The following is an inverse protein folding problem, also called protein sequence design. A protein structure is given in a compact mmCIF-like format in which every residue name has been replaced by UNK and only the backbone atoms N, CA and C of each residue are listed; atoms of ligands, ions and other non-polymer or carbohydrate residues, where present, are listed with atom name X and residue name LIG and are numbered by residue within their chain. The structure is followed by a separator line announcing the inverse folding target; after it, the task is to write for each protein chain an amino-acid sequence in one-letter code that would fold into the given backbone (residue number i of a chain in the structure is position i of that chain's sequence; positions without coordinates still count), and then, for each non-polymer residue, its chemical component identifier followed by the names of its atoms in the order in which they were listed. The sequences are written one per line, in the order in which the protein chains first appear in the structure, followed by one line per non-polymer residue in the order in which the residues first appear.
data_IF_304373431027
#
_entry.id   IF_304373431027
#
_cell.length_a   1.000
_cell.length_b   1.000
_cell.length_c   1.000
_cell.angle_alpha   90.00
_cell.angle_beta   90.00
_cell.angle_gamma   90.00
#
_symmetry.space_group_name_H-M   'P 1'
#
loop_
_entity.id
_entity.type
_entity.pdbx_description
1 polymer ?
#
# COMPACT_ATOMS: atom_id res chain seq x y z
N UNK A 1 -6.85 4.50 -22.13
CA UNK A 1 -7.08 4.29 -20.66
C UNK A 1 -5.83 4.30 -19.94
N UNK A 2 -5.09 4.64 -19.23
CA UNK A 2 -3.65 3.67 -19.21
C UNK A 2 -3.97 3.03 -17.60
N UNK A 3 -3.38 1.70 -18.18
CA UNK A 3 -3.47 0.93 -16.85
C UNK A 3 -2.16 1.25 -15.90
N UNK A 4 -3.20 2.61 -15.21
CA UNK A 4 -1.83 2.76 -14.52
C UNK A 4 -1.70 1.62 -13.07
N UNK A 5 -0.25 0.52 -13.14
CA UNK A 5 -0.83 -0.11 -11.95
C UNK A 5 -1.03 0.16 -11.18
N UNK A 6 -1.35 0.18 -10.13
CA UNK A 6 -1.99 0.65 -8.70
C UNK A 6 -1.16 -0.72 -7.98
N UNK A 7 -0.13 0.51 -7.21
CA UNK A 7 0.95 0.24 -6.19
C UNK A 7 0.03 -0.61 -4.90
N UNK A 8 0.36 -1.81 -4.78
CA UNK A 8 -0.48 -2.21 -3.65
C UNK A 8 0.23 -1.84 -2.55
N UNK A 9 1.24 -0.93 -2.06
CA UNK A 9 1.74 -0.35 -0.89
C UNK A 9 1.92 1.22 -0.72
N UNK A 10 0.76 1.33 -0.37
CA UNK A 10 0.63 2.85 -0.26
C UNK A 10 1.06 3.33 1.45
N UNK A 11 2.10 4.38 1.29
CA UNK A 11 2.60 4.79 2.53
C UNK A 11 2.25 6.26 2.86
N UNK A 12 1.31 6.78 3.56
CA UNK A 12 0.80 7.69 3.55
C UNK A 12 2.08 8.75 4.85
N UNK A 13 1.70 10.02 4.93
CA UNK A 13 2.51 10.62 6.42
C UNK A 13 0.89 11.24 6.79
N UNK A 14 1.15 11.04 7.85
CA UNK A 14 -0.35 11.56 8.53
C UNK A 14 0.50 13.25 9.42
N UNK A 15 -0.87 14.18 10.14
CA UNK A 15 -0.20 15.55 9.99
C UNK A 15 0.34 15.33 11.22
N UNK A 16 0.40 14.53 12.08
CA UNK A 16 1.49 14.67 13.49
C UNK A 16 2.48 13.98 12.80
N UNK A 17 3.15 13.90 11.44
CA UNK A 17 4.11 13.59 11.30
C UNK A 17 4.79 11.75 11.23
N UNK A 18 3.65 10.63 11.83
CA UNK A 18 3.67 9.80 11.66
C UNK A 18 3.40 9.02 10.72
N UNK A 19 3.60 7.58 10.11
CA UNK A 19 3.67 7.08 8.83
C UNK A 19 2.68 5.80 8.88
N UNK A 20 1.70 6.23 8.07
CA UNK A 20 1.01 4.76 7.73
C UNK A 20 0.93 4.03 6.79
N UNK A 21 0.67 2.75 6.91
CA UNK A 21 0.62 1.76 5.80
C UNK A 21 -0.75 1.22 5.49
N UNK A 22 -0.92 1.33 4.22
CA UNK A 22 -2.31 1.04 3.52
C UNK A 22 -1.74 0.01 2.68
N UNK A 23 -2.68 -1.00 2.66
CA UNK A 23 -2.15 -2.18 1.66
C UNK A 23 -3.53 -2.47 0.69
N UNK A 24 -3.79 -2.23 -0.55
CA UNK A 24 -3.87 -1.92 -1.77
C UNK A 24 -4.43 -3.51 -2.49
N UNK A 25 -5.32 -4.54 -1.96
CA UNK A 25 -5.57 -5.52 -2.66
C UNK A 25 -6.57 -5.45 -4.35
N UNK A 26 -5.73 -5.85 -5.14
CA UNK A 26 -6.54 -5.63 -6.61
C UNK A 26 -6.97 -6.97 -7.29
N UNK A 27 -8.34 -7.45 -6.68
CA UNK A 27 -9.14 -8.59 -7.61
C UNK A 27 -9.93 -8.31 -8.92
N UNK A 28 -10.07 -9.28 -9.59
CA UNK A 28 -11.03 -9.38 -10.89
C UNK A 28 -12.13 -9.57 -10.44
N UNK A 29 -13.24 -9.37 -10.68
CA UNK A 29 -14.66 -9.77 -10.85
C UNK A 29 -14.49 -10.79 -12.36
N UNK A 30 -16.15 -11.09 -12.36
CA UNK A 30 -16.04 -12.23 -13.70
C UNK A 30 -16.24 -11.14 -14.59
N UNK A 31 -16.20 -10.04 -15.08
CA UNK A 31 -16.24 -8.84 -15.82
C UNK A 31 -14.68 -8.67 -16.72
N UNK A 32 -13.71 -8.86 -15.97
CA UNK A 32 -12.45 -8.47 -15.88
C UNK A 32 -12.40 -6.82 -15.37
N UNK A 33 -12.97 -6.17 -14.62
CA UNK A 33 -13.05 -5.14 -13.89
C UNK A 33 -12.65 -5.23 -12.57
N UNK A 34 -11.02 -4.59 -12.33
CA UNK A 34 -10.22 -4.35 -11.32
C UNK A 34 -11.24 -3.63 -10.12
N UNK A 35 -11.56 -4.65 -9.06
CA UNK A 35 -11.87 -4.40 -7.23
C UNK A 35 -10.60 -4.17 -6.65
N UNK A 36 -10.37 -2.71 -5.99
CA UNK A 36 -9.10 -2.52 -5.58
C UNK A 36 -9.56 -1.94 -3.46
N UNK A 37 -9.12 -2.92 -3.03
CA UNK A 37 -9.85 -2.94 -1.65
C UNK A 37 -8.55 -2.20 -0.80
N UNK A 38 -9.34 -1.50 -0.51
CA UNK A 38 -7.61 -0.18 0.79
C UNK A 38 -7.81 -0.57 2.36
N UNK A 39 -7.04 -1.61 2.77
CA UNK A 39 -7.04 -1.80 4.02
C UNK A 39 -5.81 -0.88 5.10
N UNK A 40 -6.19 -0.05 5.12
CA UNK A 40 -5.08 0.34 6.58
C UNK A 40 -4.82 -0.03 7.66
N UNK A 41 -3.74 0.11 7.54
CA UNK A 41 -2.78 -0.98 8.95
C UNK A 41 -3.11 0.10 10.46
N UNK A 42 -3.65 -0.57 11.34
CA UNK A 42 -3.55 0.44 12.59
C UNK A 42 -2.06 0.49 12.79
N UNK A 43 -0.93 -0.11 12.50
CA UNK A 43 0.57 0.03 13.34
C UNK A 43 0.30 1.46 12.51
N UNK A 44 1.64 1.92 13.39
CA UNK A 44 1.75 3.76 12.78
C UNK A 44 3.99 3.61 13.33
N UNK A 45 4.33 4.15 11.85
CA UNK A 45 5.51 4.18 11.78
C UNK A 45 5.94 5.07 12.06
N UNK A 46 7.48 5.39 12.60
CA UNK A 46 8.22 6.44 12.76
C UNK A 46 9.05 7.20 11.62
N UNK A 47 9.25 5.88 10.59
CA UNK A 47 9.53 6.20 9.47
C UNK A 47 9.13 5.36 7.89
N UNK A 48 8.92 6.02 6.76
CA UNK A 48 8.39 5.33 6.11
C UNK A 48 9.63 4.10 5.75
N UNK A 49 10.86 4.00 5.57
CA UNK A 49 11.84 2.56 5.90
C UNK A 49 10.96 1.79 6.27
N UNK A 50 10.71 2.00 7.91
CA UNK A 50 10.12 1.35 8.87
C UNK A 50 8.77 0.57 8.37
N UNK A 51 7.84 1.51 7.84
CA UNK A 51 6.57 0.85 6.84
C UNK A 51 6.69 -0.16 5.80
N UNK A 52 8.17 0.29 4.73
CA UNK A 52 8.13 -0.45 3.64
C UNK A 52 9.13 -1.62 4.53
N UNK A 53 9.51 -2.07 5.13
CA UNK A 53 10.23 -3.00 5.87
C UNK A 53 9.22 -4.05 6.21
N UNK A 54 8.07 -3.49 7.38
CA UNK A 54 7.19 -4.30 7.61
C UNK A 54 6.28 -4.79 6.87
N UNK A 55 5.96 -3.97 5.53
CA UNK A 55 5.01 -4.57 4.29
C UNK A 55 5.63 -5.61 3.81
N UNK A 56 7.28 -5.51 3.34
CA UNK A 56 8.37 -6.67 3.15
C UNK A 56 7.93 -7.83 3.82
N UNK A 57 8.09 -7.63 5.11
CA UNK A 57 8.29 -8.92 6.15
C UNK A 57 6.72 -9.57 6.43
N UNK A 58 5.90 -8.73 6.12
CA UNK A 58 4.66 -9.54 6.90
C UNK A 58 3.42 -9.40 5.18
N UNK A 59 4.11 -8.75 4.06
CA UNK A 59 3.12 -8.60 3.26
C UNK A 59 4.42 -9.20 1.73
N UNK A 60 5.11 -9.65 1.93
CA UNK A 60 6.44 -10.00 0.66
C UNK A 60 6.58 -8.86 -0.20
N UNK A 61 6.05 -7.88 0.28
CA UNK A 61 6.35 -6.46 -0.51
C UNK A 61 7.75 -6.29 -1.22
N UNK A 62 7.17 -6.25 -2.63
CA UNK A 62 8.74 -5.98 -3.33
C UNK A 62 8.76 -4.12 -3.62
N UNK A 63 10.10 -4.28 -3.96
CA UNK A 63 10.56 -2.41 -3.74
C UNK A 63 9.73 -1.51 -5.19
N UNK A 64 9.68 -2.53 -6.15
CA UNK A 64 8.44 -1.68 -7.07
C UNK A 64 6.75 -1.60 -6.62
N UNK A 65 6.27 -2.21 -5.64
CA UNK A 65 5.28 -2.03 -5.09
C UNK A 65 4.49 -0.93 -4.58
N UNK A 66 5.57 0.09 -3.73
CA UNK A 66 5.69 1.01 -2.81
C UNK A 66 5.17 2.55 -3.86
N UNK A 67 4.11 3.02 -3.29
CA UNK A 67 3.49 4.22 -3.52
C UNK A 67 3.80 4.92 -2.21
N UNK A 68 4.41 6.76 -2.59
CA UNK A 68 4.31 6.77 -1.35
C UNK A 68 3.43 8.59 -1.44
N UNK A 69 2.62 8.86 -0.66
CA UNK A 69 1.63 10.24 -1.17
C UNK A 69 1.94 11.11 0.69
#
# INVERSE_FOLDING_TARGET
MSRETLKPFLISKNEEGAFRLTVRDTRFNSQGYPIVTATMQDEIFKSASAARAYARDNFKAEPGQYSTK
#
